data_IF_341511862959
#
_entry.id   IF_341511862959
#
_cell.length_a   1.000
_cell.length_b   1.000
_cell.length_c   1.000
_cell.angle_alpha   90.00
_cell.angle_beta   90.00
_cell.angle_gamma   90.00
#
_symmetry.space_group_name_H-M   'P 1'
#
loop_
_entity.id
_entity.type
_entity.pdbx_description
1 polymer ?
#
# COMPACT_ATOMS: atom_id res chain seq x y z
N UNK A 1 -8.19 11.50 -3.32
CA UNK A 1 -7.52 10.77 -3.10
C UNK A 1 -8.28 8.99 -3.10
N UNK A 2 -7.95 8.67 -4.33
CA UNK A 2 -7.97 7.45 -4.55
C UNK A 2 -8.59 6.11 -3.33
N UNK A 3 -9.57 5.33 -3.95
CA UNK A 3 -9.59 3.99 -3.01
C UNK A 3 -10.27 3.24 -3.94
N UNK A 4 -10.10 1.69 -3.20
CA UNK A 4 -10.38 0.72 -4.00
C UNK A 4 -11.27 -0.02 -2.71
N UNK A 5 -12.79 -1.22 -3.40
CA UNK A 5 -13.51 -1.30 -2.83
C UNK A 5 -13.93 -2.94 -3.67
N UNK A 6 -13.93 -3.69 -2.77
CA UNK A 6 -14.51 -5.26 -3.55
C UNK A 6 -16.11 -5.67 -2.75
N UNK A 7 -17.14 -5.50 -3.70
CA UNK A 7 -17.94 -5.99 -2.38
C UNK A 7 -18.51 -7.11 -3.12
N UNK A 8 -18.93 -8.26 -2.05
CA UNK A 8 -19.76 -9.62 -2.19
C UNK A 8 -20.86 -9.50 -3.07
N UNK A 9 -21.30 -10.67 -3.28
CA UNK A 9 -22.78 -10.55 -3.93
C UNK A 9 -23.79 -10.21 -3.59
N UNK A 10 -24.35 -10.13 -2.20
CA UNK A 10 -25.00 -8.79 -1.15
C UNK A 10 -24.83 -7.66 -1.69
N UNK A 11 -23.59 -7.24 -1.96
CA UNK A 11 -23.91 -5.81 -1.70
C UNK A 11 -22.74 -5.62 -0.65
N UNK A 12 -22.19 -6.39 -0.14
CA UNK A 12 -21.65 -5.73 1.21
C UNK A 12 -20.24 -5.73 0.96
N UNK A 13 -19.20 -5.12 1.90
CA UNK A 13 -17.83 -4.28 1.88
C UNK A 13 -17.70 -5.50 2.00
N UNK A 14 -16.39 -6.09 1.61
CA UNK A 14 -15.32 -7.48 1.85
C UNK A 14 -13.88 -7.27 1.31
N UNK A 15 -13.75 -6.28 0.90
CA UNK A 15 -12.00 -6.06 0.96
C UNK A 15 -11.74 -4.33 0.38
N UNK A 16 -10.95 -3.78 0.98
CA UNK A 16 -10.97 -1.88 0.78
C UNK A 16 -9.66 -1.67 0.55
N UNK A 17 -8.80 -0.58 0.07
CA UNK A 17 -7.87 -0.04 0.40
C UNK A 17 -7.65 1.43 -0.17
N UNK A 18 -6.89 2.50 0.25
CA UNK A 18 -7.01 3.73 0.59
C UNK A 18 -5.52 4.21 0.10
N UNK A 19 -5.38 5.66 -0.43
CA UNK A 19 -4.32 6.21 -0.05
C UNK A 19 -4.42 7.22 0.97
N UNK A 20 -3.50 7.45 1.18
CA UNK A 20 -2.91 9.01 2.04
C UNK A 20 -2.57 10.39 1.28
N UNK A 21 -2.48 11.42 1.91
CA UNK A 21 -2.04 12.55 0.84
C UNK A 21 -0.29 12.16 0.29
N UNK A 22 0.68 11.40 0.74
CA UNK A 22 1.31 11.01 -0.04
C UNK A 22 1.47 10.36 -0.97
N UNK A 23 0.20 9.46 -1.90
CA UNK A 23 0.49 8.72 -1.72
C UNK A 23 0.53 7.17 -1.70
N UNK A 24 0.93 7.17 -0.43
CA UNK A 24 0.64 5.81 0.33
C UNK A 24 -0.09 5.13 0.21
N UNK A 25 0.14 4.17 -0.23
CA UNK A 25 -1.17 2.78 0.10
C UNK A 25 -1.38 2.40 1.96
N UNK A 26 -2.76 2.99 2.25
CA UNK A 26 -2.56 2.28 3.72
C UNK A 26 -3.99 1.39 3.66
N UNK A 27 -4.66 1.28 4.54
CA UNK A 27 -5.72 0.49 5.24
C UNK A 27 -5.85 -1.02 4.71
N UNK A 28 -4.78 -1.37 3.74
CA UNK A 28 -5.25 -2.64 3.06
C UNK A 28 -6.29 -3.58 4.28
N UNK A 29 -7.18 -3.96 3.73
CA UNK A 29 -8.38 -4.96 4.73
C UNK A 29 -8.57 -5.81 3.42
N UNK A 30 -8.99 -6.93 3.76
CA UNK A 30 -10.10 -8.28 3.63
C UNK A 30 -10.85 -9.23 4.56
N UNK A 31 -12.01 -9.02 4.98
CA UNK A 31 -12.46 -9.65 5.82
C UNK A 31 -12.21 -11.24 5.72
N UNK A 32 -12.05 -11.66 7.61
CA UNK A 32 -11.65 -12.94 7.31
C UNK A 32 -11.96 -13.95 6.36
N UNK A 33 -13.56 -14.57 6.18
CA UNK A 33 -13.89 -15.21 5.84
C UNK A 33 -13.93 -15.04 3.92
N UNK A 34 -13.03 -14.13 3.81
CA UNK A 34 -12.88 -13.55 2.35
C UNK A 34 -11.55 -13.48 2.06
N UNK A 35 -10.58 -13.86 2.86
CA UNK A 35 -9.21 -13.85 2.53
C UNK A 35 -9.25 -14.93 1.57
N UNK A 36 -7.08 -15.10 0.88
CA UNK A 36 -7.32 -16.71 0.21
C UNK A 36 -7.93 -16.60 -1.01
N UNK A 37 -8.83 -15.59 -1.16
CA UNK A 37 -9.59 -15.59 -2.66
C UNK A 37 -8.70 -14.25 -3.53
N UNK A 38 -7.58 -14.15 -3.26
CA UNK A 38 -6.83 -12.81 -4.01
C UNK A 38 -7.83 -11.33 -4.39
N UNK A 39 -8.63 -11.26 -2.97
CA UNK A 39 -9.44 -10.01 -2.86
C UNK A 39 -8.45 -8.87 -3.05
N UNK A 40 -7.23 -8.92 -2.05
CA UNK A 40 -6.29 -8.15 -1.65
C UNK A 40 -5.67 -7.83 -2.64
N UNK A 41 -5.12 -8.37 -3.50
CA UNK A 41 -4.54 -8.28 -4.99
C UNK A 41 -5.28 -7.52 -6.07
N UNK A 42 -6.47 -7.74 -6.08
CA UNK A 42 -7.61 -7.56 -6.70
C UNK A 42 -7.21 -5.57 -6.34
N UNK A 43 -8.07 -5.42 -5.26
CA UNK A 43 -8.18 -3.82 -4.58
C UNK A 43 -6.58 -3.40 -4.81
N UNK A 44 -5.55 -3.49 -4.89
CA UNK A 44 -4.42 -3.12 -4.53
C UNK A 44 -4.41 -2.78 -5.90
N UNK A 45 -4.55 -3.57 -6.98
CA UNK A 45 -4.40 -3.34 -8.40
C UNK A 45 -5.24 -2.58 -9.12
N UNK A 46 -6.55 -2.58 -8.57
CA UNK A 46 -7.25 -1.24 -8.90
C UNK A 46 -6.98 -0.09 -8.51
N UNK A 47 -6.93 0.33 -6.82
CA UNK A 47 -6.26 1.27 -6.63
C UNK A 47 -4.85 1.92 -7.32
N UNK A 48 -4.23 1.14 -7.42
CA UNK A 48 -2.97 1.45 -8.51
C UNK A 48 -3.06 2.20 -9.82
N UNK A 49 -4.18 1.21 -10.28
CA UNK A 49 -4.60 1.38 -11.57
C UNK A 49 -5.21 3.23 -11.76
N UNK A 50 -5.77 3.61 -10.62
CA UNK A 50 -6.37 4.51 -10.44
C UNK A 50 -5.28 5.90 -9.70
N UNK A 51 -4.50 5.61 -9.18
CA UNK A 51 -3.38 6.27 -8.96
C UNK A 51 -2.70 6.63 -10.51
N UNK A 52 -2.26 5.65 -11.35
CA UNK A 52 -1.66 5.89 -12.52
C UNK A 52 -2.28 7.25 -13.26
N UNK A 53 -3.58 6.78 -13.39
CA UNK A 53 -4.70 7.64 -14.33
C UNK A 53 -4.17 9.21 -13.96
N UNK A 54 -3.77 9.47 -12.41
CA UNK A 54 -3.83 10.69 -11.78
C UNK A 54 -2.32 11.04 -11.83
N UNK A 55 -1.40 10.31 -12.61
CA UNK A 55 0.00 10.73 -12.66
C UNK A 55 0.15 10.60 -11.38
N UNK A 56 -0.18 9.58 -10.97
CA UNK A 56 0.64 9.54 -9.13
C UNK A 56 1.51 8.17 -9.38
N UNK A 57 2.84 8.45 -8.01
CA UNK A 57 3.34 6.87 -7.97
C UNK A 57 3.04 6.76 -6.40
N UNK A 58 1.75 5.69 -6.79
CA UNK A 58 1.76 4.87 -5.44
C UNK A 58 3.07 4.23 -4.93
N UNK A 59 2.85 3.95 -3.37
CA UNK A 59 3.54 3.18 -2.88
C UNK A 59 3.28 2.62 -1.68
N UNK A 60 3.64 1.58 -0.49
CA UNK A 60 3.21 1.12 0.07
C UNK A 60 4.74 0.38 0.98
N UNK A 61 4.47 0.70 2.00
CA UNK A 61 5.09 -0.13 3.51
C UNK A 61 4.89 -1.65 3.98
N UNK A 62 5.53 -2.11 3.80
CA UNK A 62 5.33 -3.86 4.25
C UNK A 62 6.09 -4.15 5.67
N UNK A 63 5.59 -4.55 6.73
CA UNK A 63 6.36 -5.00 7.78
C UNK A 63 7.47 -5.96 7.68
N UNK A 64 8.12 -5.37 8.20
CA UNK A 64 9.77 -6.82 8.31
C UNK A 64 9.58 -8.07 8.35
N UNK A 65 8.46 -8.21 9.23
CA UNK A 65 8.44 -9.24 10.02
C UNK A 65 6.88 -10.37 9.09
N UNK A 66 6.65 -9.39 8.42
CA UNK A 66 5.41 -9.86 7.24
C UNK A 66 6.09 -10.53 5.64
N UNK A 67 6.68 -11.92 6.19
CA UNK A 67 7.61 -12.47 5.27
C UNK A 67 7.02 -12.68 4.09
N UNK A 68 5.00 -13.40 4.34
CA UNK A 68 4.23 -13.50 3.45
C UNK A 68 3.98 -12.69 2.32
N UNK A 69 3.84 -11.34 2.98
CA UNK A 69 3.60 -10.41 1.86
C UNK A 69 4.70 -9.94 1.42
N UNK A 70 6.39 -9.90 1.80
CA UNK A 70 7.01 -9.48 1.06
C UNK A 70 7.41 -10.55 0.15
N UNK A 71 7.01 -11.61 0.27
CA UNK A 71 7.92 -12.54 -0.84
C UNK A 71 6.89 -12.66 -1.94
N UNK A 72 5.15 -12.50 -1.59
CA UNK A 72 4.51 -12.33 -2.72
C UNK A 72 4.65 -10.66 -3.44
N UNK A 73 5.29 -9.77 -2.65
CA UNK A 73 5.36 -8.44 -3.36
C UNK A 73 6.54 -8.64 -4.41
N UNK A 74 7.54 -9.34 -3.68
CA UNK A 74 8.87 -9.49 -4.89
C UNK A 74 8.45 -10.90 -6.23
N UNK A 75 7.94 -11.13 -5.73
CA UNK A 75 7.51 -12.00 -7.19
C UNK A 75 6.20 -11.38 -8.16
N UNK A 76 5.76 -10.22 -7.39
CA UNK A 76 4.81 -9.42 -8.55
C UNK A 76 5.56 -8.61 -9.51
N UNK A 77 5.20 -8.66 -10.56
CA UNK A 77 6.12 -7.81 -11.79
C UNK A 77 5.43 -6.41 -11.64
N UNK A 78 4.48 -6.34 -11.02
CA UNK A 78 4.07 -4.37 -10.39
C UNK A 78 4.65 -4.33 -9.44
N UNK A 79 5.80 -4.78 -8.84
CA UNK A 79 6.21 -3.61 -7.56
C UNK A 79 7.75 -4.43 -7.52
N UNK A 80 8.62 -2.96 -7.28
CA UNK A 80 9.52 -2.92 -7.48
C UNK A 80 9.95 -2.56 -5.73
N UNK A 81 10.80 -3.46 -5.41
CA UNK A 81 11.52 -3.12 -3.77
C UNK A 81 12.51 -2.02 -4.00
N UNK A 82 12.09 -0.69 -3.09
CA UNK A 82 12.57 0.89 -3.18
C UNK A 82 14.13 0.07 -2.57
N UNK A 83 14.94 -0.44 -2.78
CA UNK A 83 16.77 -0.44 -2.31
C UNK A 83 17.64 0.93 -2.53
N UNK A 84 18.49 0.95 -1.79
CA UNK A 84 19.50 1.87 -2.17
C UNK A 84 20.80 1.61 -2.92
N UNK A 85 21.04 0.39 -2.52
CA UNK A 85 21.82 -0.36 -2.85
C UNK A 85 21.87 -1.97 -3.45
N UNK A 86 20.74 -2.43 -3.78
CA UNK A 86 20.67 -3.76 -3.26
C UNK A 86 20.14 -4.63 -1.93
N UNK A 87 19.73 -3.65 -0.80
CA UNK A 87 19.42 -3.86 0.41
C UNK A 87 17.76 -3.21 0.54
N UNK A 88 16.97 -3.62 1.28
CA UNK A 88 15.28 -2.89 1.68
C UNK A 88 15.50 -1.88 2.32
N UNK A 89 14.70 -0.86 1.98
CA UNK A 89 15.05 0.35 2.82
C UNK A 89 13.83 0.14 4.22
N UNK A 90 14.72 -0.26 5.24
CA UNK A 90 13.90 0.20 6.16
C UNK A 90 13.24 1.53 6.87
N UNK A 91 12.15 1.62 6.69
CA UNK A 91 11.77 3.12 6.55
C UNK A 91 12.18 4.12 7.37
N UNK A 92 12.20 4.97 6.51
CA UNK A 92 13.43 6.35 7.23
C UNK A 92 12.00 7.52 7.38
N UNK A 93 11.75 7.84 8.09
CA UNK A 93 10.83 9.06 8.40
C UNK A 93 11.62 10.40 9.25
N UNK A 94 12.19 10.89 8.11
CA UNK A 94 12.59 12.23 8.35
C UNK A 94 11.53 13.39 8.33
N UNK A 95 11.69 13.79 9.64
CA UNK A 95 10.45 15.54 10.45
C UNK A 95 11.81 16.37 10.07
N UNK A 96 11.01 17.90 9.70
CA UNK A 96 11.99 18.94 9.69
C UNK A 96 12.06 19.42 10.93
N UNK A 97 13.33 19.47 11.48
CA UNK A 97 13.91 19.97 12.69
C UNK A 97 13.26 21.67 13.02
N UNK A 98 12.07 21.37 13.99
CA UNK A 98 11.50 23.08 14.52
C UNK A 98 12.54 24.16 14.70
N UNK A 99 12.97 24.89 13.97
CA UNK A 99 14.18 25.95 14.47
C UNK A 99 13.61 26.28 15.68
N UNK A 100 14.17 26.24 16.97
CA UNK A 100 13.97 27.65 17.58
C UNK A 100 14.49 28.61 17.50
N UNK A 101 13.18 29.65 17.64
CA UNK A 101 13.02 30.82 17.72
C UNK A 101 13.88 31.21 18.71
N UNK A 102 14.86 32.17 18.66
CA UNK A 102 16.04 32.69 19.36
C UNK A 102 15.29 34.16 19.93
N UNK A 103 14.71 33.89 21.12
CA UNK A 103 14.56 35.11 22.28
C UNK A 103 16.10 35.40 22.34
#
# INVERSE_FOLDING_TARGET
MPYSLVRDSSGSPVAYEMIDSSSMFTHQYVQPDHRGKGLGNAVERDLAQKCIRQDMTPFKAVETYNTEVLTASDRSPYWIRWDYDGKPINHVLMARKRSAKNH
#
